data_IF_832395695073
#
_entry.id   IF_832395695073
#
_cell.length_a   1.000
_cell.length_b   1.000
_cell.length_c   1.000
_cell.angle_alpha   90.00
_cell.angle_beta   90.00
_cell.angle_gamma   90.00
#
_symmetry.space_group_name_H-M   'P 1'
#
loop_
_entity.id
_entity.type
_entity.pdbx_description
1 polymer ?
#
# COMPACT_ATOMS: atom_id res chain seq x y z
N UNK A 1 -12.25 -15.26 71.35
CA UNK A 1 -13.00 -16.10 71.16
C UNK A 1 -13.83 -16.33 70.08
N UNK A 2 -13.28 -17.06 69.41
CA UNK A 2 -13.50 -18.41 69.17
C UNK A 2 -15.55 -18.57 68.69
N UNK A 3 -16.13 -19.15 67.59
CA UNK A 3 -15.40 -20.33 66.57
C UNK A 3 -16.23 -20.77 65.73
N UNK A 4 -16.76 -20.71 64.46
CA UNK A 4 -17.46 -21.62 63.70
C UNK A 4 -16.40 -22.23 62.65
N UNK A 5 -16.25 -23.64 63.04
CA UNK A 5 -15.92 -24.76 62.26
C UNK A 5 -16.35 -25.16 61.38
N UNK A 6 -15.90 -25.99 60.50
CA UNK A 6 -16.44 -27.20 59.69
C UNK A 6 -17.93 -27.03 58.61
N UNK A 7 -17.22 -27.05 56.71
CA UNK A 7 -17.88 -28.42 56.22
C UNK A 7 -17.56 -28.63 55.01
N UNK A 8 -16.85 -29.19 54.45
CA UNK A 8 -16.99 -29.96 53.07
C UNK A 8 -17.17 -29.30 51.92
N UNK A 9 -16.03 -29.30 51.47
CA UNK A 9 -16.04 -30.45 50.09
C UNK A 9 -14.59 -30.16 49.29
N UNK A 10 -13.86 -31.85 49.58
CA UNK A 10 -13.26 -32.44 48.56
C UNK A 10 -13.47 -32.21 47.74
N UNK A 11 -12.50 -30.61 46.44
CA UNK A 11 -12.70 -31.32 45.34
C UNK A 11 -11.72 -30.86 44.48
N UNK A 12 -11.07 -31.95 44.14
CA UNK A 12 -9.57 -32.32 43.28
C UNK A 12 -9.73 -31.47 42.25
N UNK A 13 -9.06 -30.13 41.61
CA UNK A 13 -9.04 -30.09 40.60
C UNK A 13 -7.65 -29.68 39.98
N UNK A 14 -7.16 -30.46 39.17
CA UNK A 14 -6.52 -30.48 38.01
C UNK A 14 -5.39 -29.48 38.20
N UNK A 15 -4.04 -29.63 38.61
CA UNK A 15 -2.77 -28.50 38.39
C UNK A 15 -2.48 -28.62 36.54
N UNK A 16 -2.97 -27.53 36.11
CA UNK A 16 -2.92 -27.31 34.78
C UNK A 16 -1.39 -26.35 34.82
N UNK A 17 -0.85 -27.12 34.14
CA UNK A 17 0.90 -26.38 34.05
C UNK A 17 1.09 -24.88 33.45
N UNK A 18 2.01 -24.34 34.41
CA UNK A 18 2.60 -22.89 33.53
C UNK A 18 2.61 -22.71 32.30
N UNK A 19 2.51 -21.60 31.86
CA UNK A 19 3.25 -21.18 30.75
C UNK A 19 4.32 -20.68 30.89
N UNK A 20 5.76 -21.71 30.08
CA UNK A 20 6.83 -21.34 29.79
C UNK A 20 7.12 -19.89 29.29
N UNK A 21 7.78 -19.19 29.98
CA UNK A 21 8.35 -17.76 29.00
C UNK A 21 8.79 -18.49 27.77
N UNK A 22 8.42 -18.77 26.54
CA UNK A 22 9.72 -19.17 25.43
C UNK A 22 9.58 -17.90 24.69
N UNK A 23 10.34 -17.38 24.85
CA UNK A 23 11.28 -16.18 23.67
C UNK A 23 11.56 -17.45 22.74
N UNK A 24 10.57 -17.33 21.63
CA UNK A 24 11.04 -17.92 20.34
C UNK A 24 10.70 -16.10 19.33
N UNK A 25 11.76 -15.58 19.44
CA UNK A 25 11.83 -14.26 18.25
C UNK A 25 12.28 -14.76 17.18
N UNK A 26 12.04 -14.41 16.21
CA UNK A 26 12.36 -14.40 15.04
C UNK A 26 12.07 -15.44 14.27
N UNK A 27 11.07 -15.76 12.83
CA UNK A 27 10.97 -16.34 11.93
C UNK A 27 10.07 -15.07 10.81
N UNK A 28 10.84 -14.58 10.10
CA UNK A 28 10.71 -13.70 8.87
C UNK A 28 9.42 -12.55 9.03
N UNK A 29 10.67 -11.55 9.15
CA UNK A 29 10.28 -10.46 8.86
C UNK A 29 10.45 -10.12 6.96
N UNK A 30 9.26 -10.62 6.18
CA UNK A 30 9.73 -10.40 4.71
C UNK A 30 8.21 -9.94 4.17
N UNK A 31 7.51 -8.86 4.66
CA UNK A 31 6.44 -7.69 4.26
C UNK A 31 7.07 -6.10 4.75
N UNK A 32 8.62 -6.14 4.85
CA UNK A 32 8.80 -5.27 4.60
C UNK A 32 9.12 -4.52 3.84
N UNK A 33 8.01 -4.35 2.78
CA UNK A 33 8.40 -3.93 0.94
C UNK A 33 6.61 -3.73 0.91
N UNK A 34 5.87 -3.81 1.43
CA UNK A 34 4.09 -3.45 0.85
C UNK A 34 4.38 -1.79 1.29
N UNK A 35 3.92 -1.19 1.00
CA UNK A 35 3.86 0.53 1.03
C UNK A 35 2.78 0.73 1.65
N UNK A 36 3.33 0.92 2.98
CA UNK A 36 1.90 1.38 4.21
C UNK A 36 1.41 3.01 3.90
N UNK A 37 0.27 2.11 3.48
CA UNK A 37 -0.71 3.14 2.59
C UNK A 37 -1.48 3.34 4.38
N UNK A 38 -0.91 2.92 5.01
CA UNK A 38 -1.72 3.03 6.45
C UNK A 38 -1.76 4.32 7.07
N UNK A 39 -0.67 5.42 6.41
CA UNK A 39 -0.16 6.64 6.56
C UNK A 39 -1.03 7.94 6.35
N UNK A 40 -1.90 7.37 5.15
CA UNK A 40 -2.72 8.13 4.34
C UNK A 40 -4.17 7.83 4.94
N UNK A 41 -4.68 9.04 4.98
CA UNK A 41 -5.95 9.09 5.43
C UNK A 41 -7.21 9.38 4.50
N UNK A 42 -6.27 9.41 3.31
CA UNK A 42 -7.22 9.75 2.38
C UNK A 42 -6.31 9.63 0.75
N UNK A 43 -7.07 9.00 -0.59
CA UNK A 43 -6.18 8.70 -1.49
C UNK A 43 -5.87 10.50 -2.19
N UNK A 44 -4.88 10.56 -2.69
CA UNK A 44 -4.91 11.65 -3.62
C UNK A 44 -6.02 11.82 -4.66
N UNK A 45 -6.93 12.89 -4.76
CA UNK A 45 -8.02 13.19 -5.63
C UNK A 45 -7.36 13.07 -7.17
N UNK A 46 -8.06 12.65 -7.87
CA UNK A 46 -8.26 12.67 -9.58
C UNK A 46 -9.45 13.73 -10.02
N UNK A 47 -8.68 14.72 -9.97
CA UNK A 47 -9.88 15.86 -10.68
C UNK A 47 -10.33 15.46 -12.10
N UNK A 48 -9.42 15.34 -13.02
CA UNK A 48 -9.29 15.05 -14.51
C UNK A 48 -8.68 14.30 -14.82
N UNK A 49 -8.82 13.14 -15.44
CA UNK A 49 -8.24 11.83 -15.60
C UNK A 49 -7.11 12.24 -16.44
N UNK A 50 -7.27 12.75 -17.90
CA UNK A 50 -6.88 13.06 -18.43
C UNK A 50 -5.50 14.45 -18.53
N UNK A 51 -6.22 15.76 -17.96
CA UNK A 51 -4.91 16.49 -17.19
C UNK A 51 -4.07 15.97 -16.38
N UNK A 52 -4.51 15.18 -15.43
CA UNK A 52 -3.62 14.39 -14.48
C UNK A 52 -2.42 13.37 -15.07
N UNK A 53 -3.29 12.23 -15.69
CA UNK A 53 -2.13 11.72 -16.89
C UNK A 53 -1.12 12.16 -17.43
N UNK A 54 -1.19 13.41 -18.34
CA UNK A 54 -0.39 14.28 -19.13
C UNK A 54 0.16 14.86 -17.95
N UNK A 55 -0.11 15.49 -17.02
CA UNK A 55 1.09 16.03 -16.11
C UNK A 55 2.23 15.22 -15.66
N UNK A 56 1.74 13.90 -15.19
CA UNK A 56 2.44 12.61 -14.51
C UNK A 56 3.14 12.32 -15.92
N UNK A 57 3.01 11.96 -17.06
CA UNK A 57 3.49 11.80 -18.05
C UNK A 57 4.70 12.99 -18.50
N UNK A 58 4.37 13.96 -18.59
CA UNK A 58 5.55 15.09 -18.42
C UNK A 58 6.88 14.76 -17.81
N UNK A 59 6.33 15.07 -16.24
CA UNK A 59 7.03 14.68 -15.18
C UNK A 59 7.41 13.28 -15.55
N UNK A 60 7.50 12.58 -16.09
CA UNK A 60 8.29 11.11 -16.67
C UNK A 60 9.06 11.19 -16.68
N UNK A 61 8.92 11.90 -18.37
CA UNK A 61 9.63 12.15 -19.05
C UNK A 61 10.41 13.20 -19.37
N UNK A 62 10.65 13.90 -18.19
CA UNK A 62 12.12 14.91 -17.63
C UNK A 62 12.49 14.05 -17.03
N UNK A 63 11.60 13.65 -16.12
CA UNK A 63 12.96 12.86 -14.59
C UNK A 63 13.37 11.47 -15.15
N UNK A 64 12.75 10.79 -16.06
CA UNK A 64 13.27 9.72 -16.27
C UNK A 64 14.13 9.72 -17.55
N UNK A 65 13.86 10.90 -18.77
CA UNK A 65 14.93 10.87 -19.78
C UNK A 65 14.07 10.00 -20.74
N UNK A 66 12.40 10.01 -21.01
CA UNK A 66 11.99 8.93 -21.86
C UNK A 66 12.31 9.14 -23.15
N UNK A 67 12.26 8.40 -23.88
CA UNK A 67 12.34 8.73 -25.49
C UNK A 67 11.06 9.06 -26.22
N UNK A 68 10.89 9.24 -27.52
CA UNK A 68 9.92 9.28 -28.19
C UNK A 68 9.24 8.37 -28.35
N UNK A 69 9.56 6.94 -28.35
CA UNK A 69 9.10 5.68 -28.52
C UNK A 69 8.17 4.91 -27.11
N UNK A 70 9.02 5.65 -26.19
CA UNK A 70 8.61 5.09 -24.68
C UNK A 70 6.82 5.70 -24.09
N UNK A 71 7.65 6.95 -24.49
CA UNK A 71 6.19 7.99 -23.70
C UNK A 71 4.83 7.55 -24.08
N UNK A 72 4.53 7.72 -25.61
CA UNK A 72 2.78 6.89 -25.40
C UNK A 72 3.14 5.74 -24.94
N UNK A 73 3.92 4.90 -24.83
CA UNK A 73 3.23 3.33 -23.71
C UNK A 73 3.26 4.26 -22.11
N UNK A 74 3.53 4.48 -22.24
CA UNK A 74 3.71 5.21 -20.33
C UNK A 74 2.77 5.77 -20.41
N UNK A 75 1.95 6.72 -21.30
CA UNK A 75 1.22 7.82 -21.06
C UNK A 75 -0.34 6.70 -21.65
N UNK A 76 -0.10 6.07 -22.21
CA UNK A 76 -1.18 4.80 -21.65
C UNK A 76 -1.41 3.76 -20.85
N UNK A 77 -0.67 3.61 -20.04
CA UNK A 77 -0.41 3.10 -18.95
C UNK A 77 -0.80 3.56 -17.81
N UNK A 78 -0.46 5.15 -17.73
CA UNK A 78 -0.80 5.89 -16.90
C UNK A 78 -2.17 6.27 -17.00
N UNK A 79 -2.83 6.64 -17.83
CA UNK A 79 -3.73 6.91 -18.01
C UNK A 79 -4.78 5.81 -17.48
N UNK A 80 -4.61 4.53 -18.32
CA UNK A 80 -5.23 3.17 -18.20
C UNK A 80 -5.30 2.98 -16.53
N UNK A 81 -4.26 3.54 -15.48
CA UNK A 81 -4.68 3.20 -14.28
C UNK A 81 -5.50 4.32 -13.53
N UNK A 82 -5.15 5.78 -13.88
CA UNK A 82 -6.26 6.68 -13.09
C UNK A 82 -7.40 6.07 -13.56
N UNK A 83 -7.79 5.86 -15.28
CA UNK A 83 -9.10 5.56 -15.25
C UNK A 83 -9.67 4.40 -14.59
N UNK A 84 -8.84 3.67 -14.40
CA UNK A 84 -9.20 2.21 -13.55
C UNK A 84 -9.52 2.49 -11.92
N UNK A 85 -8.47 3.97 -11.68
CA UNK A 85 -8.44 4.21 -9.66
C UNK A 85 -9.57 4.99 -9.32
N UNK A 86 -10.18 5.78 -10.50
CA UNK A 86 -11.19 7.25 -10.47
C UNK A 86 -12.43 6.13 -10.10
N UNK A 87 -12.18 4.58 -11.05
CA UNK A 87 -13.82 4.10 -10.81
C UNK A 87 -14.32 3.77 -9.32
N UNK A 88 -12.98 3.41 -8.81
CA UNK A 88 -13.37 3.22 -7.18
C UNK A 88 -12.81 3.82 -6.06
N UNK A 89 -12.13 4.72 -6.77
CA UNK A 89 -11.80 5.95 -4.90
C UNK A 89 -12.37 6.79 -4.13
N UNK A 90 -14.01 6.58 -4.59
CA UNK A 90 -14.90 7.01 -3.82
C UNK A 90 -14.56 5.15 -2.40
N UNK A 91 -14.87 4.13 -2.39
CA UNK A 91 -14.18 3.13 -1.39
C UNK A 91 -13.52 3.41 -0.39
N UNK A 92 -12.26 4.47 -0.68
CA UNK A 92 -11.33 4.96 -0.07
C UNK A 92 -11.78 5.24 1.62
N UNK A 93 -13.34 6.01 1.63
CA UNK A 93 -13.82 6.43 2.40
C UNK A 93 -14.81 5.68 3.54
N UNK A 94 -15.49 4.21 2.64
CA UNK A 94 -16.12 4.09 2.87
C UNK A 94 -16.19 2.47 3.23
N UNK A 95 -15.30 1.76 2.30
CA UNK A 95 -14.30 0.55 2.74
C UNK A 95 -13.37 0.56 1.90
N UNK A 96 -12.47 1.02 3.63
CA UNK A 96 -10.51 1.19 3.32
C UNK A 96 -9.81 0.09 2.22
N UNK A 97 -10.20 -1.06 2.81
CA UNK A 97 -10.02 -2.66 2.62
C UNK A 97 -10.04 -2.94 1.52
N UNK A 98 -11.54 -2.62 0.66
CA UNK A 98 -11.69 -2.90 -0.41
C UNK A 98 -10.45 -2.17 -1.49
N UNK A 99 -11.05 -1.08 -0.79
CA UNK A 99 -10.21 0.23 -1.93
C UNK A 99 -8.76 -0.12 -1.57
N UNK A 100 -7.98 -0.51 -0.47
CA UNK A 100 -6.51 -1.20 -0.91
C UNK A 100 -5.74 -2.63 -1.57
N UNK A 101 -7.28 -3.31 -1.41
CA UNK A 101 -7.45 -4.49 -2.35
C UNK A 101 -6.82 -4.19 -3.97
N UNK A 102 -7.83 -3.46 -4.20
CA UNK A 102 -8.37 -3.24 -5.76
C UNK A 102 -6.63 -2.32 -5.97
N UNK A 103 -7.02 -0.97 -5.18
CA UNK A 103 -5.66 0.00 -5.83
C UNK A 103 -3.93 -1.00 -5.71
N UNK A 104 -3.82 -2.32 -4.75
CA UNK A 104 -2.67 -2.96 -4.82
C UNK A 104 -2.70 -3.76 -6.36
N UNK A 105 -3.52 -4.51 -6.63
CA UNK A 105 -3.82 -5.12 -7.82
C UNK A 105 -3.54 -3.99 -9.01
N UNK A 106 -4.18 -3.06 -8.59
CA UNK A 106 -4.05 -1.89 -10.10
C UNK A 106 -2.43 -1.83 -10.28
N UNK A 107 -1.93 -1.18 -8.56
CA UNK A 107 -0.90 -0.60 -9.16
C UNK A 107 0.40 -1.39 -9.87
N UNK A 108 0.19 -2.88 -8.85
CA UNK A 108 1.04 -3.82 -9.45
C UNK A 108 1.35 -4.10 -11.17
N UNK A 109 -0.03 -3.84 -11.69
CA UNK A 109 -0.38 -4.00 -13.47
C UNK A 109 0.18 -2.85 -13.49
N UNK A 110 0.46 -1.83 -13.52
CA UNK A 110 0.87 -0.37 -14.07
C UNK A 110 2.79 -0.54 -13.78
N UNK A 111 2.70 -1.37 -12.43
CA UNK A 111 4.14 -0.76 -12.35
C UNK A 111 5.19 -2.11 -13.43
N UNK A 112 4.03 -3.49 -13.39
CA UNK A 112 4.49 -4.40 -14.09
C UNK A 112 4.42 -3.48 -15.61
N UNK A 113 3.62 -3.24 -16.06
CA UNK A 113 3.91 -2.22 -17.48
C UNK A 113 4.74 -1.40 -17.64
N UNK A 114 4.86 -0.75 -17.02
CA UNK A 114 6.10 0.46 -16.74
C UNK A 114 7.31 -0.43 -16.91
N UNK A 115 7.12 -1.74 -16.62
CA UNK A 115 8.62 -2.29 -16.19
C UNK A 115 9.09 -2.86 -17.66
N UNK A 116 7.95 -3.22 -18.12
CA UNK A 116 8.55 -3.60 -20.14
C UNK A 116 8.51 -2.55 -20.69
N UNK A 117 7.80 -1.20 -20.44
CA UNK A 117 8.57 0.02 -21.54
C UNK A 117 9.61 0.35 -20.96
N UNK A 118 9.83 0.78 -19.98
CA UNK A 118 10.79 1.41 -19.30
C UNK A 118 12.57 0.69 -19.21
N UNK A 119 13.76 1.17 -19.66
CA UNK A 119 14.86 0.38 -19.19
C UNK A 119 15.35 -0.26 -17.63
N UNK A 120 15.76 -0.81 -17.17
CA UNK A 120 15.90 -1.05 -15.99
C UNK A 120 16.30 0.31 -15.35
N UNK A 121 17.20 0.99 -15.50
CA UNK A 121 17.60 2.09 -15.02
C UNK A 121 16.57 3.05 -14.71
N UNK A 122 16.27 3.20 -16.12
CA UNK A 122 14.75 4.19 -15.66
C UNK A 122 13.65 3.50 -14.79
N UNK A 123 13.50 2.56 -14.84
CA UNK A 123 12.54 2.07 -14.03
C UNK A 123 12.95 2.33 -12.03
N UNK A 124 14.32 1.83 -12.25
CA UNK A 124 14.87 1.93 -10.62
C UNK A 124 14.89 3.48 -10.28
N UNK A 125 15.04 4.54 -11.18
CA UNK A 125 14.86 6.14 -11.15
C UNK A 125 12.95 5.99 -10.33
N UNK A 126 12.08 5.57 -11.13
CA UNK A 126 10.72 5.90 -10.95
C UNK A 126 10.48 5.29 -9.79
N UNK A 127 11.16 3.90 -9.18
CA UNK A 127 10.93 3.94 -8.12
C UNK A 127 11.27 4.77 -6.60
N UNK A 128 12.03 5.54 -7.11
CA UNK A 128 13.08 6.89 -6.41
C UNK A 128 12.38 7.88 -6.32
N UNK A 129 11.10 7.88 -7.51
CA UNK A 129 10.48 9.24 -6.93
C UNK A 129 9.15 8.72 -6.53
N UNK A 130 9.14 8.37 -5.71
CA UNK A 130 7.70 7.81 -4.87
C UNK A 130 8.04 9.18 -3.53
N UNK A 131 6.66 9.94 -3.96
CA UNK A 131 6.66 11.30 -2.90
C UNK A 131 6.72 10.38 -1.32
N UNK A 132 6.81 11.41 -0.35
CA UNK A 132 6.67 10.45 1.05
C UNK A 132 4.99 10.90 1.07
N UNK A 133 4.39 9.80 2.22
CA UNK A 133 3.19 9.70 2.62
C UNK A 133 2.35 11.30 2.78
N UNK A 134 3.20 12.16 3.97
CA UNK A 134 3.22 13.51 3.80
C UNK A 134 2.42 14.38 2.43
N UNK A 135 3.62 14.56 1.47
CA UNK A 135 3.63 15.05 0.50
C UNK A 135 2.58 14.39 -0.94
N UNK A 136 2.07 12.88 -0.28
CA UNK A 136 0.99 12.54 -1.77
C UNK A 136 -0.39 13.05 -2.00
N UNK A 137 -0.99 13.61 -1.62
CA UNK A 137 -1.59 14.57 -1.80
C UNK A 137 -1.62 15.76 -2.30
N UNK A 138 -0.39 16.27 -2.24
CA UNK A 138 0.11 17.45 -3.18
C UNK A 138 1.14 17.05 -4.27
N UNK A 139 1.53 15.71 -4.42
CA UNK A 139 2.22 15.61 -5.53
C UNK A 139 1.35 14.93 -6.78
N UNK A 140 1.56 15.05 -8.04
CA UNK A 140 1.32 14.75 -9.17
C UNK A 140 1.60 12.57 -9.09
N UNK A 141 2.80 12.83 -8.56
CA UNK A 141 3.07 10.91 -8.57
C UNK A 141 2.67 10.53 -7.69
N UNK A 142 1.66 11.00 -6.14
CA UNK A 142 1.08 10.40 -5.32
C UNK A 142 0.31 9.47 -5.56
N UNK A 143 -0.46 9.93 -6.95
CA UNK A 143 -1.92 9.20 -7.76
C UNK A 143 -1.17 7.78 -7.61
N UNK A 144 -0.05 7.39 -8.21
CA UNK A 144 0.90 6.17 -9.07
C UNK A 144 1.06 5.17 -7.52
N UNK A 145 1.32 6.29 -6.63
CA UNK A 145 2.14 5.35 -5.60
C UNK A 145 1.36 5.25 -4.33
N UNK A 146 0.00 5.96 -3.51
CA UNK A 146 -0.64 6.03 -2.99
C UNK A 146 -2.51 6.35 -3.38
#
# INVERSE_FOLDING_TARGET
>A
MQKHLLRGILSLSLCVAAPALLSAQSLGDLTKSAPSLSAITQPPAIGNVTETSGGITSLLGSKLGLSATQKPGVSGAVTDFLTKKSGFIGTAKTDPTSYMSSFKGLQGGLFGKLKTIMTVSQYAKFLKLKPSASSAGSSLLGNLFY
#
